data_IF_831394276889
#
_entry.id   IF_831394276889
#
_cell.length_a   1.000
_cell.length_b   1.000
_cell.length_c   1.000
_cell.angle_alpha   90.00
_cell.angle_beta   90.00
_cell.angle_gamma   90.00
#
_symmetry.space_group_name_H-M   'P 1'
#
loop_
_entity.id
_entity.type
_entity.pdbx_description
1 polymer ?
#
# COMPACT_ATOMS: atom_id res chain seq x y z
N UNK A 1 -5.81 -16.07 5.12
CA UNK A 1 -6.87 -15.82 3.94
C UNK A 1 -6.88 -14.32 3.78
N UNK A 2 -5.95 -13.84 2.61
CA UNK A 2 -6.48 -13.00 1.92
C UNK A 2 -7.65 -12.56 1.32
N UNK A 3 -8.00 -11.61 1.82
CA UNK A 3 -9.46 -11.09 0.94
C UNK A 3 -8.91 -11.12 -0.28
N UNK A 4 -10.08 -11.02 -1.17
CA UNK A 4 -9.70 -10.46 -2.33
C UNK A 4 -9.61 -9.12 -2.82
N UNK A 5 -8.29 -8.23 -3.09
CA UNK A 5 -8.55 -6.77 -3.02
C UNK A 5 -9.45 -6.41 -3.70
N UNK A 6 -9.84 -4.99 -3.38
CA UNK A 6 -11.03 -4.20 -3.81
C UNK A 6 -10.49 -3.74 -5.40
N UNK A 7 -11.55 -3.71 -6.46
CA UNK A 7 -12.16 -3.45 -7.32
C UNK A 7 -11.87 -2.03 -7.22
N UNK A 8 -10.91 -0.99 -7.44
CA UNK A 8 -10.67 0.56 -7.31
C UNK A 8 -10.19 1.58 -8.82
N UNK A 9 -10.61 2.37 -8.17
CA UNK A 9 -10.40 3.44 -9.70
C UNK A 9 -8.69 3.08 -10.27
N UNK A 10 -7.82 2.30 -9.49
CA UNK A 10 -6.40 2.75 -10.09
C UNK A 10 -6.40 0.97 -10.50
N UNK A 11 -7.39 -0.24 -10.54
CA UNK A 11 -7.64 -1.15 -10.61
C UNK A 11 -6.81 -1.42 -11.96
N UNK A 12 -7.74 -0.71 -13.14
CA UNK A 12 -7.34 -0.58 -14.61
C UNK A 12 -5.45 -0.60 -14.40
N UNK A 13 -5.36 0.51 -14.52
CA UNK A 13 -3.65 0.37 -14.05
C UNK A 13 -3.08 -0.51 -13.60
N UNK A 14 -3.37 -0.99 -12.54
CA UNK A 14 -1.96 -1.95 -11.68
C UNK A 14 -2.63 -3.49 -12.67
N UNK A 15 -3.87 -3.39 -13.41
CA UNK A 15 -3.97 -4.45 -14.24
C UNK A 15 -3.34 -4.68 -15.13
N UNK A 16 -3.44 -3.57 -16.08
CA UNK A 16 -2.07 -3.05 -17.36
C UNK A 16 -0.73 -3.76 -16.62
N UNK A 17 -0.66 -2.68 -15.41
CA UNK A 17 0.91 -3.53 -14.80
C UNK A 17 1.07 -4.45 -15.19
N UNK A 18 0.04 -5.53 -14.75
CA UNK A 18 0.70 -7.11 -14.13
C UNK A 18 1.03 -7.46 -15.45
N UNK A 19 -0.26 -6.93 -16.41
CA UNK A 19 0.05 -7.91 -18.16
C UNK A 19 1.77 -7.52 -18.41
N UNK A 20 2.14 -6.33 -18.16
CA UNK A 20 3.35 -6.51 -18.70
C UNK A 20 4.57 -6.61 -17.89
N UNK A 21 4.72 -6.70 -16.53
CA UNK A 21 5.42 -6.71 -15.64
C UNK A 21 5.49 -8.44 -15.61
N UNK A 22 4.27 -8.89 -15.16
CA UNK A 22 3.99 -10.00 -14.41
C UNK A 22 4.10 -9.70 -12.62
N UNK A 23 3.27 -11.20 -12.34
CA UNK A 23 2.93 -10.90 -10.39
C UNK A 23 4.00 -10.37 -9.96
N UNK A 24 5.52 -11.09 -10.33
CA UNK A 24 6.98 -11.29 -9.45
C UNK A 24 7.14 -9.72 -9.82
N UNK A 25 7.38 -9.03 -10.79
CA UNK A 25 7.73 -8.16 -11.16
C UNK A 25 6.67 -6.60 -10.52
N UNK A 26 5.60 -6.65 -10.80
CA UNK A 26 4.42 -5.75 -9.85
C UNK A 26 4.78 -5.80 -8.43
N UNK A 27 4.60 -7.25 -7.55
CA UNK A 27 4.88 -7.50 -6.58
C UNK A 27 6.26 -6.77 -6.25
N UNK A 28 6.86 -7.00 -6.68
CA UNK A 28 8.21 -5.87 -6.04
C UNK A 28 8.40 -4.62 -6.26
N UNK A 29 7.55 -4.11 -7.04
CA UNK A 29 7.41 -2.69 -7.25
C UNK A 29 6.40 -2.20 -5.82
N UNK A 30 5.69 -2.65 -5.91
CA UNK A 30 4.15 -2.98 -4.85
C UNK A 30 4.94 -2.76 -3.61
N UNK A 31 5.55 -3.66 -3.16
CA UNK A 31 6.55 -3.89 -1.92
C UNK A 31 7.68 -2.80 -1.59
N UNK A 32 8.60 -2.31 -2.87
CA UNK A 32 9.20 -1.24 -2.22
C UNK A 32 8.46 0.33 -2.21
N UNK A 33 7.07 -0.14 -3.09
CA UNK A 33 6.47 1.33 -2.98
C UNK A 33 5.52 1.27 -1.58
N UNK A 34 5.26 0.06 -0.95
CA UNK A 34 4.86 0.03 0.37
C UNK A 34 5.59 0.31 1.56
N UNK A 35 6.57 -0.08 1.23
CA UNK A 35 7.76 -0.04 2.35
C UNK A 35 8.41 1.65 2.36
N UNK A 36 8.38 2.41 1.22
CA UNK A 36 8.78 3.61 1.47
C UNK A 36 7.81 4.54 1.91
N UNK A 37 6.47 4.03 1.55
CA UNK A 37 5.06 4.88 2.30
C UNK A 37 4.99 4.69 3.59
N UNK A 38 5.21 3.15 3.91
CA UNK A 38 5.42 2.84 5.52
C UNK A 38 6.52 3.27 6.28
N UNK A 39 7.64 3.70 5.91
CA UNK A 39 8.46 5.00 6.29
C UNK A 39 8.42 6.16 6.29
N UNK A 40 7.56 6.85 5.52
CA UNK A 40 7.21 8.21 5.46
C UNK A 40 6.15 8.14 6.71
N UNK A 41 5.29 7.32 6.64
CA UNK A 41 4.32 7.56 7.71
C UNK A 41 5.13 7.33 9.15
N UNK A 42 5.89 6.57 9.33
CA UNK A 42 7.13 6.32 10.36
C UNK A 42 7.92 7.61 10.98
N UNK A 43 8.26 8.56 9.61
CA UNK A 43 8.97 9.77 9.60
C UNK A 43 8.04 10.72 10.66
N UNK A 44 7.48 10.76 9.75
CA UNK A 44 5.99 11.74 9.90
C UNK A 44 5.29 11.50 12.06
N UNK A 45 5.24 10.35 12.30
CA UNK A 45 5.28 10.19 13.56
C UNK A 45 6.36 10.42 14.63
N UNK A 46 7.33 10.09 13.97
CA UNK A 46 8.48 10.52 14.61
C UNK A 46 8.52 12.27 14.75
N UNK A 47 8.53 12.88 13.93
CA UNK A 47 8.68 14.52 13.53
C UNK A 47 7.37 15.16 14.58
N UNK A 48 6.24 13.97 14.70
CA UNK A 48 5.18 15.31 15.64
C UNK A 48 4.70 14.37 16.93
N UNK A 49 5.62 13.45 17.16
CA UNK A 49 5.94 12.57 18.55
C UNK A 49 5.08 12.26 18.92
N UNK A 50 4.22 11.47 17.85
CA UNK A 50 3.15 10.43 17.95
C UNK A 50 3.46 9.59 18.71
N UNK A 51 2.61 8.24 19.52
CA UNK A 51 2.95 7.16 19.56
C UNK A 51 2.96 5.80 19.09
N UNK A 52 3.44 5.26 19.28
CA UNK A 52 3.73 3.45 18.63
C UNK A 52 2.55 3.25 18.03
N UNK A 53 1.75 3.17 19.13
CA UNK A 53 0.09 3.31 18.82
C UNK A 53 -0.90 3.59 17.45
N UNK A 54 -0.50 5.28 17.42
CA UNK A 54 -1.25 5.94 16.23
C UNK A 54 -0.40 5.97 15.30
N UNK A 55 1.15 5.13 15.13
CA UNK A 55 1.82 5.15 14.23
C UNK A 55 1.54 3.42 13.56
N UNK A 56 1.20 2.30 13.81
CA UNK A 56 -0.15 1.30 13.80
C UNK A 56 -1.02 1.16 12.67
N UNK A 57 -1.56 2.41 13.72
CA UNK A 57 -3.58 2.90 13.10
C UNK A 57 -3.25 3.40 11.78
N UNK A 58 -2.49 4.11 11.79
CA UNK A 58 -2.09 5.10 10.12
C UNK A 58 -1.81 4.37 9.38
N UNK A 59 -0.26 3.18 9.72
CA UNK A 59 -0.29 2.01 8.50
C UNK A 59 -1.17 1.16 8.10
N UNK A 60 -2.26 0.90 9.28
CA UNK A 60 -3.85 0.00 9.03
C UNK A 60 -4.44 1.18 7.95
N UNK A 61 -4.57 2.24 8.39
CA UNK A 61 -5.67 3.31 7.40
C UNK A 61 -5.31 3.42 5.92
N UNK A 62 -3.74 3.24 6.13
CA UNK A 62 -3.14 3.39 4.85
C UNK A 62 -3.15 1.90 3.50
N UNK A 63 -3.13 0.92 4.27
CA UNK A 63 -3.38 -0.15 3.88
C UNK A 63 -5.02 -0.35 3.33
N UNK A 64 -5.80 0.17 4.24
CA UNK A 64 -7.46 0.12 3.71
C UNK A 64 -7.42 1.18 2.77
N UNK A 65 -6.65 2.35 2.88
CA UNK A 65 -7.07 2.89 1.67
C UNK A 65 -6.86 2.36 0.13
N UNK A 66 -5.24 1.98 0.65
CA UNK A 66 -4.40 0.94 -0.72
C UNK A 66 -5.75 -0.23 -1.65
N UNK A 67 -6.38 -0.66 -0.58
CA UNK A 67 -6.90 -2.10 -0.64
C UNK A 67 -8.30 -0.97 -1.50
N UNK A 68 -8.97 -0.20 -1.00
CA UNK A 68 -10.03 0.87 -1.97
C UNK A 68 -9.55 0.76 -3.08
N UNK A 69 -8.59 1.96 -3.18
CA UNK A 69 -7.93 2.40 -4.22
C UNK A 69 -7.90 1.67 -5.24
N UNK A 70 -7.41 -0.20 -4.95
CA UNK A 70 -7.21 -0.97 -6.19
C UNK A 70 -5.69 -0.94 -6.60
N UNK A 71 -5.12 -0.62 -5.20
CA UNK A 71 -3.77 -0.92 -5.06
C UNK A 71 -3.16 -2.06 -5.21
N UNK A 72 -4.19 -2.82 -4.87
CA UNK A 72 -3.67 -4.21 -4.11
C UNK A 72 -4.25 -5.52 -4.75
N UNK A 73 -4.63 -5.24 -5.88
CA UNK A 73 -5.52 -6.08 -6.51
C UNK A 73 -4.26 -6.55 -7.84
#
# INVERSE_FOLDING_TARGET
>A
MGSMAKFGIFSPAVYAGKILLGDKGLDQIRGKGISLHSQAINEFCIFVGASTKTKGLLVKKAKNNGDTLGFLV
#
